data_IF_447037484022
#
_entry.id   IF_447037484022
#
_cell.length_a   1.000
_cell.length_b   1.000
_cell.length_c   1.000
_cell.angle_alpha   90.00
_cell.angle_beta   90.00
_cell.angle_gamma   90.00
#
_symmetry.space_group_name_H-M   'P 1'
#
loop_
_entity.id
_entity.type
_entity.pdbx_description
1 polymer ?
#
# COMPACT_ATOMS: atom_id res chain seq x y z
N UNK A 1 5.62 -26.45 13.07
CA UNK A 1 5.75 -24.80 12.48
C UNK A 1 4.73 -24.45 12.31
N UNK A 2 4.02 -25.33 10.88
CA UNK A 2 2.37 -24.61 10.46
C UNK A 2 1.44 -24.36 11.38
N UNK A 3 1.31 -25.56 12.18
CA UNK A 3 0.16 -25.71 13.33
C UNK A 3 0.46 -23.91 14.00
N UNK A 4 1.58 -23.50 14.72
CA UNK A 4 1.77 -22.46 15.58
C UNK A 4 1.68 -21.03 14.54
N UNK A 5 2.06 -20.82 13.16
CA UNK A 5 1.79 -19.78 12.31
C UNK A 5 0.44 -19.64 11.91
N UNK A 6 -0.43 -21.11 11.89
CA UNK A 6 -2.11 -21.08 11.36
C UNK A 6 -2.45 -20.40 12.90
N UNK A 7 -1.96 -20.49 14.22
CA UNK A 7 -3.11 -20.48 15.10
C UNK A 7 -2.74 -18.79 15.54
N UNK A 8 -1.43 -17.69 15.14
CA UNK A 8 -1.15 -17.03 15.62
C UNK A 8 -1.73 -15.71 14.48
N UNK A 9 -1.92 -16.47 12.96
CA UNK A 9 -2.73 -15.94 11.93
C UNK A 9 -4.54 -15.64 12.49
N UNK A 10 -4.68 -16.60 12.88
CA UNK A 10 -5.86 -16.88 14.19
C UNK A 10 -6.42 -15.92 15.10
N UNK A 11 -5.49 -14.97 15.55
CA UNK A 11 -5.17 -14.67 16.41
C UNK A 11 -4.73 -14.87 18.01
N UNK A 12 -4.30 -16.35 18.37
CA UNK A 12 -4.29 -16.74 19.86
C UNK A 12 -2.67 -16.57 20.01
N UNK A 13 -2.73 -15.85 21.20
CA UNK A 13 -1.92 -15.00 21.72
C UNK A 13 -0.74 -16.28 22.17
N UNK A 14 0.58 -15.75 21.55
CA UNK A 14 2.10 -16.66 21.53
C UNK A 14 1.84 -17.50 22.95
N UNK A 15 1.29 -17.13 24.56
CA UNK A 15 1.41 -17.95 25.70
C UNK A 15 0.87 -18.40 25.31
N UNK A 16 -0.19 -18.86 25.03
CA UNK A 16 -1.89 -19.83 24.83
C UNK A 16 -0.80 -21.15 23.79
N UNK A 17 -0.63 -20.99 23.32
CA UNK A 17 0.09 -21.33 21.95
C UNK A 17 1.43 -22.51 22.51
N UNK A 18 2.37 -21.73 23.24
CA UNK A 18 3.57 -22.04 24.21
C UNK A 18 2.55 -23.51 25.23
N UNK A 19 1.71 -22.83 26.06
CA UNK A 19 1.23 -23.81 26.69
C UNK A 19 0.07 -25.39 26.68
N UNK A 20 -0.51 -24.66 25.64
CA UNK A 20 -0.81 -26.01 24.90
C UNK A 20 -0.13 -26.67 23.98
N UNK A 21 0.83 -26.60 23.32
CA UNK A 21 1.73 -27.37 22.11
C UNK A 21 3.29 -27.63 23.49
N UNK A 22 3.70 -27.41 24.27
CA UNK A 22 4.53 -27.36 25.52
C UNK A 22 6.26 -26.89 24.68
N UNK A 23 5.39 -25.60 24.12
CA UNK A 23 6.68 -25.59 23.13
C UNK A 23 7.76 -24.43 24.08
N UNK A 24 8.79 -24.37 23.36
CA UNK A 24 9.36 -23.18 24.08
C UNK A 24 9.01 -21.50 23.54
N UNK A 25 9.13 -20.80 24.40
CA UNK A 25 8.65 -19.46 24.51
C UNK A 25 9.46 -18.92 23.53
N UNK A 26 10.88 -18.84 23.21
CA UNK A 26 11.64 -17.90 22.23
C UNK A 26 11.92 -18.90 20.91
N UNK A 27 11.31 -19.96 20.98
CA UNK A 27 11.17 -20.58 19.53
C UNK A 27 9.85 -20.06 19.10
N UNK A 28 8.99 -19.92 19.90
CA UNK A 28 7.18 -19.79 19.26
C UNK A 28 7.68 -18.49 18.58
N UNK A 29 8.28 -17.33 19.58
CA UNK A 29 8.49 -15.82 19.30
C UNK A 29 8.85 -15.68 18.32
N UNK A 30 9.95 -16.73 17.44
CA UNK A 30 10.79 -16.36 16.42
C UNK A 30 10.51 -16.93 15.54
N UNK A 31 9.05 -17.70 15.08
CA UNK A 31 8.49 -18.38 14.47
C UNK A 31 7.77 -17.44 13.46
N UNK A 32 7.04 -16.42 13.86
CA UNK A 32 6.11 -15.17 13.18
C UNK A 32 7.29 -14.02 12.16
N UNK A 33 8.20 -13.86 12.88
CA UNK A 33 9.33 -13.36 12.55
C UNK A 33 10.46 -14.34 11.29
N UNK A 34 10.43 -15.16 11.05
CA UNK A 34 10.62 -16.12 9.78
C UNK A 34 9.59 -16.42 9.17
N UNK A 35 8.00 -16.31 9.28
CA UNK A 35 7.05 -16.22 8.40
C UNK A 35 6.68 -15.44 7.45
N UNK A 36 7.39 -14.26 8.37
CA UNK A 36 7.30 -12.49 7.56
C UNK A 36 8.14 -12.62 6.71
N UNK A 37 9.47 -13.01 6.95
CA UNK A 37 10.49 -13.27 5.72
C UNK A 37 10.25 -13.98 4.59
N UNK A 38 9.18 -15.26 4.67
CA UNK A 38 8.86 -15.87 3.59
C UNK A 38 7.87 -15.49 3.10
N UNK A 39 7.24 -14.63 3.66
CA UNK A 39 5.68 -14.28 2.99
C UNK A 39 6.40 -12.82 2.39
N UNK A 40 7.23 -12.11 2.97
CA UNK A 40 8.04 -10.93 2.16
C UNK A 40 8.62 -11.54 0.74
N UNK A 41 8.97 -12.59 0.63
CA UNK A 41 9.90 -12.95 -0.32
C UNK A 41 8.87 -13.90 -1.31
N UNK A 42 8.06 -14.09 -0.93
CA UNK A 42 7.00 -14.86 -1.92
C UNK A 42 5.84 -13.60 -2.46
N UNK A 43 5.74 -12.70 -1.36
CA UNK A 43 5.09 -11.17 -2.09
C UNK A 43 5.97 -10.96 -3.32
N UNK A 44 7.07 -10.47 -2.75
CA UNK A 44 7.86 -9.56 -4.17
C UNK A 44 8.17 -10.64 -5.23
N UNK A 45 8.16 -11.85 -5.16
CA UNK A 45 8.13 -12.58 -6.28
C UNK A 45 6.96 -12.90 -6.74
N UNK A 46 6.27 -12.88 -6.42
CA UNK A 46 4.41 -13.29 -7.43
C UNK A 46 3.99 -12.18 -7.01
N UNK A 47 3.61 -11.02 -6.46
CA UNK A 47 3.05 -9.73 -6.23
C UNK A 47 3.62 -8.80 -6.87
N UNK A 48 4.93 -8.21 -6.90
CA UNK A 48 5.58 -7.13 -7.22
C UNK A 48 6.25 -7.43 -8.43
N UNK A 49 5.40 -7.52 -9.50
CA UNK A 49 5.48 -7.86 -10.88
C UNK A 49 4.69 -6.86 -11.96
N UNK A 50 5.02 -6.33 -12.86
CA UNK A 50 4.55 -5.30 -13.44
C UNK A 50 3.17 -6.03 -14.15
N UNK A 51 1.68 -5.19 -13.99
CA UNK A 51 0.52 -5.84 -14.60
C UNK A 51 -0.25 -4.29 -15.20
N UNK A 52 -0.97 -4.72 -16.04
CA UNK A 52 -1.97 -3.63 -16.02
C UNK A 52 -3.36 -3.33 -14.54
N UNK A 53 -2.76 -2.72 -13.88
CA UNK A 53 -3.85 -2.39 -12.88
C UNK A 53 -5.03 -1.80 -12.91
N UNK A 54 -5.46 -0.88 -14.31
CA UNK A 54 -6.55 0.29 -13.73
C UNK A 54 -6.79 0.80 -12.75
N UNK A 55 -7.35 0.10 -12.01
CA UNK A 55 -8.08 1.18 -10.72
C UNK A 55 -6.69 0.55 -9.22
N UNK A 56 -6.14 1.62 -8.80
CA UNK A 56 -5.82 0.92 -7.14
C UNK A 56 -6.01 1.77 -5.88
N UNK A 57 -6.66 1.14 -5.16
CA UNK A 57 -7.34 2.06 -3.98
C UNK A 57 -5.46 1.88 -2.85
N UNK A 58 -5.64 3.00 -2.16
CA UNK A 58 -4.64 2.93 -1.29
C UNK A 58 -5.15 4.08 -0.07
N UNK A 59 -4.76 3.49 1.35
CA UNK A 59 -5.61 4.40 2.55
C UNK A 59 -4.30 3.89 3.78
N UNK A 60 -4.41 4.20 5.19
CA UNK A 60 -3.71 4.41 6.30
C UNK A 60 -4.55 3.99 7.19
N UNK A 61 -4.13 2.89 8.33
CA UNK A 61 -4.95 2.52 9.16
C UNK A 61 -4.06 3.22 10.83
N UNK A 62 -4.43 2.93 11.62
CA UNK A 62 -3.78 3.43 12.81
C UNK A 62 -4.31 2.36 13.59
N UNK A 63 -3.11 1.43 13.70
CA UNK A 63 -2.60 0.07 13.97
C UNK A 63 -2.38 0.30 15.88
N UNK A 64 -3.33 -0.18 16.70
CA UNK A 64 -2.57 -0.18 18.15
C UNK A 64 -2.29 -1.55 17.85
N UNK A 65 -0.34 -1.76 18.47
CA UNK A 65 0.34 -3.06 18.91
C UNK A 65 0.07 -2.91 20.80
N UNK A 66 0.91 -4.11 21.17
CA UNK A 66 1.25 -3.91 22.26
C UNK A 66 2.70 -3.16 22.80
N UNK A 67 1.81 -1.98 23.55
CA UNK A 67 2.89 -0.99 23.78
C UNK A 67 3.04 0.16 23.13
N UNK A 68 2.37 0.08 21.95
CA UNK A 68 2.60 1.24 21.03
C UNK A 68 1.82 1.22 19.74
N UNK A 69 1.30 2.43 19.02
CA UNK A 69 0.79 2.90 17.73
C UNK A 69 1.55 2.94 16.83
N UNK A 70 1.09 2.40 15.81
CA UNK A 70 1.66 2.36 14.53
C UNK A 70 0.38 2.88 13.55
N UNK A 71 1.22 3.64 12.45
CA UNK A 71 0.50 3.70 11.13
C UNK A 71 1.16 2.65 10.07
N UNK A 72 0.29 2.12 9.36
CA UNK A 72 -0.21 1.14 7.88
C UNK A 72 -0.65 1.51 7.32
N UNK A 73 0.09 1.79 6.12
CA UNK A 73 -0.60 2.24 4.92
C UNK A 73 -0.75 0.98 4.16
N UNK A 74 -1.46 1.16 3.30
CA UNK A 74 -2.17 -0.16 2.60
C UNK A 74 -2.31 -0.23 1.12
N UNK A 75 -1.89 -1.17 -0.09
CA UNK A 75 -2.55 -0.87 -1.41
C UNK A 75 -3.17 -1.89 -2.11
N UNK A 76 -4.44 -1.84 -2.94
CA UNK A 76 -5.26 -2.82 -3.50
C UNK A 76 -5.66 -2.75 -4.75
N UNK A 77 -5.65 -3.47 -5.28
CA UNK A 77 -6.14 -3.29 -7.22
C UNK A 77 -7.52 -3.86 -6.95
N UNK A 78 -8.39 -3.02 -7.02
CA UNK A 78 -9.41 -2.79 -7.35
C UNK A 78 -10.26 -4.16 -7.98
N UNK A 79 -10.07 -4.05 -9.19
CA UNK A 79 -10.64 -5.34 -10.07
C UNK A 79 -10.45 -6.67 -9.33
N UNK A 80 -9.20 -6.90 -9.07
CA UNK A 80 -8.73 -8.33 -8.46
C UNK A 80 -8.49 -8.77 -7.02
N UNK A 81 -9.20 -7.38 -6.39
CA UNK A 81 -8.89 -7.74 -5.08
C UNK A 81 -7.64 -8.00 -4.47
N UNK A 82 -6.29 -7.98 -5.38
CA UNK A 82 -5.34 -8.41 -4.57
C UNK A 82 -4.13 -7.18 -4.03
N UNK A 83 -4.27 -7.16 -3.16
CA UNK A 83 -3.29 -6.20 -1.77
C UNK A 83 -1.24 -5.94 -2.75
N UNK A 84 -1.24 -5.23 -3.12
CA UNK A 84 -0.64 -5.00 -3.89
C UNK A 84 0.83 -5.06 -2.81
N UNK A 85 0.44 -4.51 -1.36
CA UNK A 85 1.33 -4.39 -0.64
C UNK A 85 1.08 -3.31 0.32
N UNK A 86 2.08 -2.93 1.21
CA UNK A 86 1.73 -1.94 2.70
C UNK A 86 3.37 -1.89 2.86
N UNK A 87 3.34 -0.71 3.68
CA UNK A 87 4.43 0.18 4.95
C UNK A 87 3.79 0.06 6.06
N UNK A 88 4.77 0.51 6.94
CA UNK A 88 4.51 -0.04 8.24
C UNK A 88 5.09 1.27 9.13
N UNK A 89 5.05 2.17 9.92
CA UNK A 89 5.66 3.55 10.11
C UNK A 89 5.21 4.09 11.64
N UNK A 90 6.06 4.20 12.65
CA UNK A 90 5.52 5.02 13.87
C UNK A 90 5.11 6.85 13.44
N UNK A 91 5.09 7.23 12.35
CA UNK A 91 4.79 8.20 11.58
C UNK A 91 3.58 7.95 10.65
N UNK A 92 2.68 8.73 10.52
CA UNK A 92 1.78 9.27 9.40
C UNK A 92 2.42 10.00 8.65
N UNK A 93 3.71 10.13 7.52
CA UNK A 93 4.41 10.90 6.81
C UNK A 93 4.59 10.55 5.37
N UNK A 94 5.01 11.92 4.62
CA UNK A 94 5.39 11.59 3.19
C UNK A 94 6.10 10.20 3.15
N UNK A 95 7.29 10.02 3.74
CA UNK A 95 7.76 8.62 3.50
C UNK A 95 7.29 7.37 4.01
N UNK A 96 5.98 7.67 4.52
CA UNK A 96 5.33 6.47 4.46
C UNK A 96 4.69 5.97 3.19
N UNK A 97 3.94 7.06 3.05
CA UNK A 97 3.08 7.01 1.76
C UNK A 97 3.81 6.59 0.24
N UNK A 98 5.56 7.53 0.36
CA UNK A 98 5.95 7.20 -1.00
C UNK A 98 6.50 5.60 -1.06
N UNK A 99 6.63 5.16 0.12
CA UNK A 99 7.09 3.35 0.11
C UNK A 99 5.92 2.66 -0.46
N UNK A 100 4.49 3.13 -0.22
CA UNK A 100 3.31 2.70 -0.43
C UNK A 100 3.00 2.93 -2.52
N UNK A 101 3.27 3.83 -2.50
CA UNK A 101 3.26 4.42 -3.77
C UNK A 101 4.32 3.81 -4.01
N UNK A 102 5.63 3.91 -4.33
CA UNK A 102 6.87 2.50 -4.69
C UNK A 102 6.53 1.33 -4.82
N UNK A 103 5.46 0.84 -3.96
CA UNK A 103 5.29 -0.61 -4.43
C UNK A 103 4.33 -0.50 -5.52
N UNK A 104 2.73 0.23 -5.65
CA UNK A 104 2.19 0.50 -6.53
C UNK A 104 3.09 0.68 -7.93
N UNK A 105 3.84 1.11 -8.02
CA UNK A 105 4.62 1.71 -9.37
C UNK A 105 5.47 0.26 -9.85
N UNK A 106 6.05 -0.30 -9.09
CA UNK A 106 6.78 -1.55 -9.06
C UNK A 106 5.93 -2.54 -9.34
N UNK A 107 4.55 -2.30 -9.37
CA UNK A 107 3.09 -3.72 -9.97
C UNK A 107 3.05 -3.09 -11.35
N UNK A 108 3.17 -1.56 -11.68
CA UNK A 108 2.13 -0.76 -12.71
C UNK A 108 2.94 -1.08 -14.32
N UNK A 109 2.23 -1.46 -15.29
CA UNK A 109 3.11 -1.18 -16.40
C UNK A 109 2.56 0.44 -16.71
N UNK A 110 3.32 0.91 -17.32
CA UNK A 110 2.58 2.33 -18.15
C UNK A 110 1.60 1.95 -19.14
N UNK A 111 0.52 2.16 -18.40
CA UNK A 111 -1.19 1.95 -18.98
C UNK A 111 -2.11 3.15 -17.90
N UNK A 112 -3.47 3.27 -18.64
CA UNK A 112 -3.78 4.16 -17.70
C UNK A 112 -4.06 3.60 -16.80
N UNK A 113 -4.14 4.47 -15.57
CA UNK A 113 -4.06 3.94 -14.09
C UNK A 113 -4.65 5.11 -13.37
N UNK A 114 -5.95 4.55 -12.55
CA UNK A 114 -6.48 5.57 -11.59
C UNK A 114 -5.84 4.73 -10.28
N UNK A 115 -5.25 6.03 -9.13
CA UNK A 115 -4.90 5.94 -7.99
C UNK A 115 -5.86 6.71 -6.69
N UNK A 116 -7.17 5.50 -6.45
CA UNK A 116 -7.88 6.80 -5.33
C UNK A 116 -7.15 6.17 -3.96
N UNK A 117 -7.12 7.32 -3.40
CA UNK A 117 -6.60 7.97 -2.06
C UNK A 117 -7.30 8.57 -0.65
N UNK A 118 -6.99 8.33 0.27
CA UNK A 118 -7.77 9.14 1.24
C UNK A 118 -7.28 10.58 1.15
N UNK A 119 -7.88 11.73 1.76
CA UNK A 119 -7.44 13.01 1.49
C UNK A 119 -6.61 13.16 1.97
N UNK A 120 -5.04 12.44 2.90
CA UNK A 120 -4.29 12.98 2.95
C UNK A 120 -3.17 13.60 1.91
N UNK A 121 -2.63 14.83 1.72
CA UNK A 121 -2.01 15.83 1.03
C UNK A 121 -1.37 14.88 0.35
N UNK A 122 0.44 14.28 1.11
CA UNK A 122 1.29 14.02 1.02
C UNK A 122 1.10 12.67 -0.42
N UNK A 123 -0.06 11.76 -0.44
CA UNK A 123 -0.72 11.18 -1.34
C UNK A 123 -0.39 11.74 -3.02
N UNK A 124 -0.89 12.91 -2.91
CA UNK A 124 -0.99 13.62 -4.16
C UNK A 124 0.68 13.90 -4.99
N UNK A 125 1.29 14.58 -4.04
CA UNK A 125 2.91 14.81 -4.05
C UNK A 125 3.84 13.28 -3.72
N UNK A 126 3.38 12.34 -3.46
CA UNK A 126 4.14 10.84 -3.46
C UNK A 126 3.81 10.37 -4.83
N UNK A 127 2.62 10.51 -4.82
CA UNK A 127 2.48 9.62 -7.07
C UNK A 127 2.95 10.73 -7.75
N UNK A 128 2.80 11.63 -7.63
CA UNK A 128 3.68 12.90 -8.38
C UNK A 128 4.87 12.53 -8.87
N UNK A 129 5.77 12.23 -7.69
CA UNK A 129 7.03 12.30 -7.33
C UNK A 129 7.44 10.73 -7.88
N UNK A 130 6.54 9.71 -7.70
CA UNK A 130 7.48 8.36 -8.24
C UNK A 130 6.89 7.93 -9.05
N UNK A 131 5.65 8.53 -9.87
CA UNK A 131 5.17 7.89 -11.29
C UNK A 131 5.89 8.99 -12.06
N UNK A 132 7.00 8.92 -12.03
CA UNK A 132 8.31 9.77 -13.31
C UNK A 132 8.93 8.93 -14.03
N UNK A 133 9.01 9.32 -14.94
CA UNK A 133 10.31 8.49 -16.28
C UNK A 133 11.24 9.38 -16.28
N UNK A 134 12.80 9.34 -16.61
CA UNK A 134 13.59 9.65 -17.15
C UNK A 134 13.49 10.00 -18.53
N UNK A 135 13.68 10.70 -19.37
CA UNK A 135 14.04 11.32 -20.49
C UNK A 135 15.29 10.85 -21.07
N UNK A 136 15.61 9.66 -21.59
CA UNK A 136 16.76 9.58 -21.99
C UNK A 136 17.60 10.45 -23.09
N UNK A 137 18.73 11.47 -22.62
CA UNK A 137 19.12 12.23 -23.87
C UNK A 137 20.43 11.70 -24.40
N UNK A 138 20.89 10.65 -24.33
CA UNK A 138 22.14 10.19 -24.46
C UNK A 138 23.44 11.01 -23.97
N UNK A 139 23.36 11.88 -22.91
CA UNK A 139 24.42 13.09 -22.73
C UNK A 139 24.08 12.18 -20.80
N UNK A 140 25.68 12.24 -20.40
CA UNK A 140 26.23 11.96 -18.83
C UNK A 140 25.48 13.24 -18.47
N UNK A 141 24.87 12.83 -17.07
CA UNK A 141 24.08 14.10 -16.31
C UNK A 141 23.04 13.14 -15.48
N UNK A 142 22.19 14.35 -14.99
CA UNK A 142 20.64 13.49 -14.25
C UNK A 142 20.07 13.97 -15.37
N UNK A 143 18.85 12.82 -15.80
CA UNK A 143 17.93 13.50 -17.13
C UNK A 143 16.82 13.90 -16.44
N UNK A 144 16.26 14.67 -17.41
CA UNK A 144 14.69 15.64 -17.23
C UNK A 144 13.91 14.20 -16.79
N UNK A 145 12.90 14.24 -15.33
CA UNK A 145 11.98 13.55 -15.47
C UNK A 145 10.52 13.98 -15.63
N UNK A 146 9.82 13.04 -16.83
CA UNK A 146 8.46 13.46 -16.89
C UNK A 146 7.75 12.90 -16.26
N UNK A 147 6.02 13.50 -15.87
CA UNK A 147 5.11 12.27 -14.79
C UNK A 147 4.79 11.27 -16.46
N UNK A 148 4.06 10.30 -15.82
CA UNK A 148 3.32 9.32 -16.65
C UNK A 148 2.27 9.74 -17.41
N UNK A 149 1.81 8.99 -18.73
CA UNK A 149 0.58 9.96 -19.36
C UNK A 149 -0.38 8.78 -18.65
N UNK A 150 -1.97 9.63 -18.94
CA UNK A 150 -3.13 8.71 -18.84
C UNK A 150 -3.03 8.13 -16.83
N UNK A 151 -1.97 8.69 -16.18
CA UNK A 151 -2.36 8.92 -15.04
C UNK A 151 -2.93 9.59 -14.24
N UNK A 152 -3.98 8.82 -13.07
CA UNK A 152 -4.88 9.57 -12.75
C UNK A 152 -4.91 9.83 -11.18
N UNK A 153 -5.30 10.84 -10.26
CA UNK A 153 -5.50 10.59 -9.09
C UNK A 153 -6.89 11.10 -8.43
N UNK A 154 -7.80 10.52 -7.67
CA UNK A 154 -8.56 10.45 -7.66
C UNK A 154 -9.01 10.61 -5.90
N UNK A 155 -8.65 11.76 -5.13
CA UNK A 155 -8.21 11.76 -3.52
C UNK A 155 -9.87 11.84 -3.59
N UNK A 156 -10.47 10.96 -2.29
CA UNK A 156 -11.59 10.81 -1.41
C UNK A 156 -11.42 11.89 -0.86
N UNK A 157 -11.97 13.06 -0.34
CA UNK A 157 -12.17 13.85 0.52
C UNK A 157 -13.79 13.40 2.01
N UNK A 158 -13.56 13.26 3.12
CA UNK A 158 -14.31 13.13 3.57
C UNK A 158 -14.72 14.63 3.98
N UNK A 159 -16.16 14.78 4.42
CA UNK A 159 -16.88 15.64 5.11
C UNK A 159 -17.40 15.58 6.30
N UNK A 160 -16.54 15.78 7.33
CA UNK A 160 -17.04 15.69 8.55
C UNK A 160 -17.60 16.48 9.27
N UNK A 161 -18.93 16.23 9.99
CA UNK A 161 -19.73 17.12 11.10
C UNK A 161 -19.41 16.43 12.45
N UNK A 162 -18.74 17.10 13.12
CA UNK A 162 -17.77 16.07 14.07
C UNK A 162 -17.33 15.45 14.48
N UNK A 163 -17.38 13.73 14.86
CA UNK A 163 -16.65 13.00 14.82
C UNK A 163 -17.46 11.82 13.68
N UNK A 164 -18.44 12.29 12.77
CA UNK A 164 -19.42 11.92 11.92
C UNK A 164 -19.05 11.82 10.51
N UNK A 165 -18.75 10.83 9.34
CA UNK A 165 -18.28 11.28 8.18
C UNK A 165 -20.09 11.58 7.94
N UNK A 166 -20.06 12.87 7.09
CA UNK A 166 -21.58 13.23 6.61
C UNK A 166 -21.89 13.10 5.54
N UNK A 167 -20.56 13.49 4.74
CA UNK A 167 -20.26 13.48 2.45
C UNK A 167 -19.30 12.91 2.89
N UNK A 168 -19.20 12.71 1.23
CA UNK A 168 -17.63 11.99 0.57
C UNK A 168 -17.66 13.13 -0.38
N UNK A 169 -16.73 13.79 -0.92
CA UNK A 169 -16.77 14.68 -2.40
C UNK A 169 -15.54 13.61 -2.88
N UNK A 170 -15.64 13.46 -4.23
CA UNK A 170 -14.75 12.93 -4.93
C UNK A 170 -14.23 13.92 -6.03
N UNK A 171 -12.99 14.10 -6.25
CA UNK A 171 -12.48 14.97 -7.22
C UNK A 171 -11.16 14.55 -7.97
N UNK A 172 -11.41 15.43 -9.12
CA UNK A 172 -9.55 14.36 -10.26
C UNK A 172 -9.01 15.34 -9.94
N UNK A 173 -7.86 15.42 -9.31
CA UNK A 173 -6.53 16.02 -9.39
C UNK A 173 -6.00 16.32 -10.21
N UNK A 174 -5.56 14.99 -11.07
CA UNK A 174 -4.54 14.81 -12.10
C UNK A 174 -5.43 13.36 -12.94
N UNK A 175 -5.43 14.06 -14.10
CA UNK A 175 -6.13 12.88 -14.81
C UNK A 175 -7.04 13.90 -15.66
N UNK A 176 -7.95 12.91 -17.04
CA UNK A 176 -8.88 13.72 -17.54
C UNK A 176 -10.24 12.82 -17.43
N UNK A 177 -11.69 13.28 -17.22
CA UNK A 177 -12.91 12.10 -16.91
C UNK A 177 -12.64 11.22 -17.70
N UNK A 178 -12.52 11.45 -18.91
CA UNK A 178 -12.52 10.76 -20.43
C UNK A 178 -11.30 9.41 -20.12
N UNK A 179 -10.79 9.52 -19.38
CA UNK A 179 -9.71 8.12 -19.16
C UNK A 179 -9.74 7.86 -17.64
N UNK A 180 -10.74 8.04 -17.10
CA UNK A 180 -10.81 7.83 -14.99
C UNK A 180 -12.26 7.27 -15.34
N UNK A 181 -13.19 7.58 -16.30
CA UNK A 181 -14.33 6.39 -16.37
C UNK A 181 -14.49 5.19 -17.09
N UNK A 182 -13.55 4.91 -17.72
CA UNK A 182 -13.41 3.51 -18.21
C UNK A 182 -12.75 2.60 -16.88
N UNK A 183 -12.06 3.72 -16.05
CA UNK A 183 -11.17 2.60 -14.97
C UNK A 183 -12.40 2.54 -13.37
N UNK A 184 -13.23 3.06 -13.26
CA UNK A 184 -14.09 3.06 -12.47
C UNK A 184 -15.04 1.84 -12.42
N UNK A 185 -15.01 1.15 -13.65
CA UNK A 185 -16.37 0.02 -13.56
C UNK A 185 -16.27 -1.45 -12.47
#
# INVERSE_FOLDING_TARGET
MTVVVTLLADGCPIQAIVIALGLDERTARAWPGRAGAQCQRGHKHLVVQARDLGQVQADELWVKQQGRRVWMALAIQVSTRLWLGGAISAARDGALITRVVAIIRACALCRPLLIAVDGLSSYVSAIQAVFREPIPTGRRGRPRLRPWDDLCIGPVIKQDAGRQVVGVSRRIVQGADAVVAPLIR
#
